data_IF_648057796478
#
_entry.id   IF_648057796478
#
_cell.length_a   1.000
_cell.length_b   1.000
_cell.length_c   1.000
_cell.angle_alpha   90.00
_cell.angle_beta   90.00
_cell.angle_gamma   90.00
#
_symmetry.space_group_name_H-M   'P 1'
#
loop_
_entity.id
_entity.type
_entity.pdbx_description
1 polymer ?
#
# COMPACT_ATOMS: atom_id res chain seq x y z
N UNK A 1 -33.10 -33.03 -68.49
CA UNK A 1 -33.52 -33.16 -66.93
C UNK A 1 -33.68 -35.09 -66.48
N UNK A 2 -33.64 -35.58 -65.40
CA UNK A 2 -33.36 -35.19 -64.78
C UNK A 2 -32.14 -35.90 -63.11
N UNK A 3 -31.62 -35.27 -62.20
CA UNK A 3 -31.02 -35.80 -61.02
C UNK A 3 -30.48 -36.65 -60.58
N UNK A 4 -29.65 -36.55 -59.61
CA UNK A 4 -28.67 -37.60 -58.54
C UNK A 4 -28.35 -38.74 -58.63
N UNK A 5 -27.15 -38.42 -57.51
CA UNK A 5 -27.30 -39.71 -56.51
C UNK A 5 -26.21 -40.50 -56.12
N UNK A 6 -25.11 -39.92 -55.42
CA UNK A 6 -24.47 -41.02 -54.38
C UNK A 6 -23.32 -41.86 -54.56
N UNK A 7 -22.04 -41.32 -53.79
CA UNK A 7 -20.94 -42.33 -53.47
C UNK A 7 -20.82 -43.84 -53.08
N UNK A 8 -20.03 -44.27 -52.70
CA UNK A 8 -18.95 -44.52 -51.38
C UNK A 8 -17.56 -44.47 -51.77
N UNK A 9 -16.83 -44.12 -50.98
CA UNK A 9 -15.36 -44.83 -50.38
C UNK A 9 -15.43 -46.13 -50.07
N UNK A 10 -14.49 -47.04 -49.36
CA UNK A 10 -13.59 -46.78 -48.64
C UNK A 10 -12.29 -47.66 -48.91
N UNK A 11 -10.75 -47.20 -47.89
CA UNK A 11 -10.08 -47.95 -48.14
C UNK A 11 -8.31 -47.43 -47.28
N UNK A 12 -8.28 -47.54 -46.45
CA UNK A 12 -6.60 -46.78 -46.00
C UNK A 12 -5.90 -48.20 -45.51
N UNK A 13 -4.59 -47.69 -46.42
CA UNK A 13 -3.32 -48.67 -46.58
C UNK A 13 -2.61 -47.64 -45.84
N UNK A 14 -1.36 -48.21 -45.03
CA UNK A 14 -0.22 -48.27 -44.16
C UNK A 14 0.72 -48.22 -45.44
N UNK A 15 1.16 -47.03 -44.97
CA UNK A 15 3.29 -47.43 -44.77
C UNK A 15 3.92 -47.08 -44.24
N UNK A 16 4.54 -48.41 -43.43
CA UNK A 16 6.14 -48.48 -43.73
C UNK A 16 7.16 -47.63 -42.55
N UNK A 17 7.96 -47.68 -41.76
CA UNK A 17 8.67 -47.48 -40.83
C UNK A 17 10.01 -47.20 -41.70
N UNK A 18 10.87 -46.06 -41.42
CA UNK A 18 12.16 -45.70 -41.88
C UNK A 18 13.40 -45.27 -40.68
N UNK A 19 14.27 -46.18 -40.78
CA UNK A 19 15.14 -45.74 -39.65
C UNK A 19 16.09 -44.89 -39.71
N UNK A 20 16.37 -43.56 -39.12
CA UNK A 20 16.94 -42.23 -38.73
C UNK A 20 17.86 -43.09 -38.00
N UNK A 21 19.70 -42.80 -38.43
CA UNK A 21 20.74 -42.95 -37.43
C UNK A 21 20.78 -42.15 -36.71
N UNK A 22 21.47 -42.87 -35.19
CA UNK A 22 21.82 -42.29 -33.68
C UNK A 22 23.16 -41.51 -34.00
N UNK A 23 22.90 -39.57 -34.25
CA UNK A 23 24.42 -39.41 -33.75
C UNK A 23 24.75 -39.08 -32.37
N UNK A 24 25.92 -39.51 -32.17
CA UNK A 24 25.94 -39.48 -30.74
C UNK A 24 27.04 -37.90 -30.53
N UNK A 25 26.01 -37.08 -29.84
CA UNK A 25 27.03 -35.72 -29.06
C UNK A 25 27.81 -36.30 -27.54
N UNK A 26 29.11 -35.99 -28.47
CA UNK A 26 30.08 -35.69 -26.72
C UNK A 26 29.86 -34.68 -26.24
N UNK A 27 29.66 -35.29 -24.86
CA UNK A 27 29.18 -34.22 -24.01
C UNK A 27 30.25 -33.71 -23.40
N UNK A 28 31.35 -32.55 -23.60
CA UNK A 28 33.12 -32.06 -23.11
C UNK A 28 32.12 -31.29 -21.43
N UNK A 29 32.88 -32.62 -20.50
CA UNK A 29 32.94 -32.29 -18.95
C UNK A 29 34.14 -31.52 -18.79
N UNK A 30 33.89 -30.07 -19.59
CA UNK A 30 34.65 -28.86 -18.48
C UNK A 30 34.55 -28.03 -17.19
N UNK A 31 35.34 -27.71 -16.37
CA UNK A 31 34.49 -27.59 -14.79
C UNK A 31 34.03 -26.23 -15.65
N UNK A 32 32.44 -25.56 -15.44
CA UNK A 32 32.16 -24.53 -15.26
C UNK A 32 32.51 -23.91 -14.31
N UNK A 33 33.27 -22.28 -13.79
CA UNK A 33 33.48 -22.40 -13.27
C UNK A 33 32.61 -20.81 -13.47
N UNK A 34 31.23 -21.19 -13.54
CA UNK A 34 30.48 -20.26 -13.58
C UNK A 34 30.32 -19.09 -12.79
N UNK A 35 30.96 -17.29 -13.12
CA UNK A 35 30.39 -16.81 -12.37
C UNK A 35 28.67 -16.68 -11.89
N UNK A 36 28.24 -17.24 -10.81
CA UNK A 36 26.82 -16.43 -10.82
C UNK A 36 26.77 -15.27 -10.59
N UNK A 37 25.54 -15.08 -11.64
CA UNK A 37 24.98 -13.06 -11.88
C UNK A 37 24.73 -12.66 -10.95
N UNK A 38 25.34 -12.10 -10.38
CA UNK A 38 24.16 -11.04 -9.27
C UNK A 38 22.85 -10.66 -9.40
N UNK A 39 22.32 -11.18 -9.84
CA UNK A 39 20.76 -11.33 -10.35
C UNK A 39 20.09 -12.70 -9.84
N UNK A 40 20.81 -13.97 -9.53
CA UNK A 40 20.66 -15.13 -8.94
C UNK A 40 20.99 -14.66 -7.40
N UNK A 41 19.95 -15.05 -6.55
CA UNK A 41 19.77 -15.36 -4.85
C UNK A 41 21.15 -16.41 -4.34
N UNK A 42 21.71 -16.06 -3.93
CA UNK A 42 22.73 -17.19 -2.92
C UNK A 42 22.17 -18.06 -2.79
N UNK A 43 21.18 -17.92 -1.91
CA UNK A 43 20.69 -18.92 -1.16
C UNK A 43 19.17 -19.36 -1.67
N UNK A 44 18.48 -20.40 -1.89
CA UNK A 44 17.16 -20.27 -2.33
C UNK A 44 16.24 -21.09 -1.61
N UNK A 45 15.61 -21.38 -0.51
CA UNK A 45 15.08 -21.75 0.12
C UNK A 45 13.58 -22.51 -0.05
N UNK A 46 13.01 -23.75 -0.30
CA UNK A 46 11.98 -24.13 -0.38
C UNK A 46 11.29 -23.62 0.50
N UNK A 47 9.75 -23.33 0.47
CA UNK A 47 8.90 -22.91 1.71
C UNK A 47 8.78 -23.88 2.46
N UNK A 48 8.76 -25.56 2.24
CA UNK A 48 8.54 -26.58 2.92
C UNK A 48 10.15 -26.63 3.59
N UNK A 49 11.67 -25.92 3.59
CA UNK A 49 12.40 -25.96 4.88
C UNK A 49 12.60 -24.53 5.81
N UNK A 50 11.90 -24.05 5.03
CA UNK A 50 11.58 -22.38 5.53
C UNK A 50 10.76 -22.15 6.57
N UNK A 51 9.59 -23.24 6.55
CA UNK A 51 8.74 -23.45 7.38
C UNK A 51 9.38 -23.91 8.90
N UNK A 52 10.56 -25.02 8.87
CA UNK A 52 11.26 -24.56 10.10
C UNK A 52 12.01 -23.07 10.84
N UNK A 53 12.18 -22.63 10.30
CA UNK A 53 12.58 -21.01 10.67
C UNK A 53 11.74 -19.93 10.76
N UNK A 54 10.36 -20.16 10.32
CA UNK A 54 9.22 -19.35 10.29
C UNK A 54 7.89 -19.22 11.24
N UNK A 55 7.58 -18.35 11.83
CA UNK A 55 6.61 -18.00 12.82
C UNK A 55 5.54 -17.47 11.66
N UNK A 56 4.83 -18.48 11.68
CA UNK A 56 3.31 -18.18 10.91
C UNK A 56 2.02 -17.77 11.53
N UNK A 57 1.51 -16.40 11.89
CA UNK A 57 -0.26 -16.47 12.29
C UNK A 57 -1.10 -16.14 11.50
N UNK A 58 -2.20 -17.13 11.22
CA UNK A 58 -3.16 -17.04 10.61
C UNK A 58 -4.51 -17.66 11.54
N UNK A 59 -4.92 -16.48 11.41
CA UNK A 59 -6.69 -17.54 12.55
C UNK A 59 -7.91 -17.57 11.27
N UNK A 60 -8.76 -18.86 11.60
CA UNK A 60 -9.69 -19.98 10.10
C UNK A 60 -10.79 -18.38 9.89
N UNK A 61 -10.80 -18.38 9.05
CA UNK A 61 -11.86 -17.12 8.15
C UNK A 61 -11.59 -15.44 8.59
N UNK A 62 -10.13 -15.74 8.99
CA UNK A 62 -9.76 -14.08 8.81
C UNK A 62 -9.35 -13.85 7.49
N UNK A 63 -9.15 -12.80 6.41
CA UNK A 63 -8.41 -12.69 5.51
C UNK A 63 -7.54 -10.86 5.42
N UNK A 64 -6.96 -11.05 4.77
CA UNK A 64 -6.22 -9.53 4.32
C UNK A 64 -5.64 -8.88 5.80
N UNK A 65 -4.65 -9.36 6.04
CA UNK A 65 -3.76 -8.80 7.24
C UNK A 65 -2.88 -7.86 6.15
N UNK A 66 -3.39 -6.83 6.47
CA UNK A 66 -2.58 -5.89 5.43
C UNK A 66 -2.06 -4.28 6.27
N UNK A 67 -2.60 -4.09 7.66
CA UNK A 67 -1.82 -3.81 8.22
C UNK A 67 -0.83 -3.57 9.29
N UNK A 68 0.28 -3.85 9.34
CA UNK A 68 0.97 -4.19 10.25
C UNK A 68 1.86 -2.95 11.41
N UNK A 69 1.50 -2.83 12.52
CA UNK A 69 2.27 -1.82 13.35
C UNK A 69 2.98 -2.68 14.55
N UNK A 70 4.03 -1.94 14.49
CA UNK A 70 4.81 -2.51 15.56
C UNK A 70 4.80 -1.92 16.35
N UNK A 71 4.74 -1.96 17.94
CA UNK A 71 5.14 -1.32 18.89
C UNK A 71 6.36 -1.82 19.86
N UNK A 72 7.37 -1.37 19.81
CA UNK A 72 8.98 -1.70 20.36
C UNK A 72 9.07 -1.45 22.04
N UNK A 73 7.75 -0.71 22.59
CA UNK A 73 8.13 -0.39 23.99
C UNK A 73 7.04 -1.48 24.28
N UNK A 74 5.79 -2.07 23.91
CA UNK A 74 5.34 -2.93 24.68
C UNK A 74 5.16 -4.39 24.31
N UNK A 75 6.28 -4.60 23.04
CA UNK A 75 7.02 -6.06 22.24
C UNK A 75 5.66 -6.03 21.41
N UNK A 76 5.10 -5.66 21.14
CA UNK A 76 3.78 -6.03 20.77
C UNK A 76 3.54 -5.62 18.71
N UNK A 77 3.10 -6.38 18.23
CA UNK A 77 2.52 -6.21 16.66
C UNK A 77 0.53 -6.48 16.87
N UNK A 78 0.35 -5.32 16.16
CA UNK A 78 -0.82 -5.02 16.46
C UNK A 78 -0.67 -5.33 14.85
N UNK A 79 -1.79 -6.09 14.71
CA UNK A 79 -2.26 -6.42 13.22
C UNK A 79 -3.98 -6.13 13.12
N UNK A 80 -3.86 -5.23 11.78
CA UNK A 80 -5.05 -4.80 11.12
C UNK A 80 -5.59 -5.74 9.82
N UNK A 81 -6.91 -6.44 9.80
CA UNK A 81 -7.15 -7.64 8.71
C UNK A 81 -8.84 -7.00 9.01
N UNK A 82 -9.28 -7.68 7.93
CA UNK A 82 -10.58 -7.26 7.61
C UNK A 82 -11.48 -8.04 8.89
N UNK A 83 -11.98 -7.01 8.94
CA UNK A 83 -13.40 -7.39 10.48
C UNK A 83 -12.98 -7.41 11.48
N UNK A 84 -11.07 -7.25 11.74
CA UNK A 84 -10.82 -8.02 12.68
C UNK A 84 -9.46 -7.44 13.09
N UNK A 85 -9.12 -7.39 14.24
CA UNK A 85 -7.97 -6.27 14.60
C UNK A 85 -7.30 -7.38 15.80
N UNK A 86 -5.69 -7.82 15.66
CA UNK A 86 -4.94 -8.44 16.60
C UNK A 86 -4.12 -7.71 17.45
N UNK A 87 -3.21 -8.15 18.60
CA UNK A 87 -2.44 -7.69 19.02
C UNK A 87 -1.74 -8.99 19.58
N UNK A 88 -0.66 -8.98 19.45
CA UNK A 88 0.44 -10.11 19.64
C UNK A 88 1.45 -10.01 19.87
N UNK A 89 2.25 -10.64 20.77
CA UNK A 89 3.30 -10.80 21.44
C UNK A 89 4.59 -11.41 20.74
N UNK A 90 5.43 -10.18 20.80
CA UNK A 90 6.41 -11.05 20.49
C UNK A 90 7.66 -10.54 21.41
N UNK A 91 8.80 -12.22 21.15
CA UNK A 91 8.44 -13.01 20.32
C UNK A 91 7.15 -13.66 20.57
N UNK A 92 6.81 -14.11 19.38
CA UNK A 92 5.36 -15.09 18.84
C UNK A 92 5.47 -16.35 20.38
N UNK A 93 4.72 -16.97 20.73
CA UNK A 93 4.89 -17.39 21.92
C UNK A 93 3.72 -18.29 21.69
N UNK A 94 2.59 -18.62 20.43
CA UNK A 94 2.06 -19.50 20.18
C UNK A 94 0.51 -19.31 21.17
N UNK A 95 0.85 -18.51 21.72
CA UNK A 95 -0.79 -18.04 22.48
C UNK A 95 -1.88 -17.35 22.15
N UNK A 96 -3.14 -17.74 22.10
CA UNK A 96 -3.94 -17.31 21.82
C UNK A 96 -4.03 -15.38 21.20
N UNK A 97 -4.12 -14.84 20.65
CA UNK A 97 -3.74 -13.50 20.31
C UNK A 97 -5.12 -12.68 21.25
N UNK A 98 -4.63 -11.42 21.25
CA UNK A 98 -6.00 -10.39 21.98
C UNK A 98 -6.64 -9.81 20.50
N UNK A 99 -7.34 -9.95 20.30
CA UNK A 99 -8.35 -9.61 19.10
C UNK A 99 -9.81 -8.59 19.10
N UNK A 100 -9.76 -8.15 18.76
CA UNK A 100 -11.00 -7.17 18.36
C UNK A 100 -11.69 -6.85 17.04
N UNK A 101 -13.14 -7.57 17.39
CA UNK A 101 -14.25 -7.79 15.80
C UNK A 101 -14.91 -6.90 15.99
N UNK A 102 -14.35 -6.06 14.72
CA UNK A 102 -14.81 -4.89 13.82
C UNK A 102 -15.77 -4.77 12.55
N UNK A 103 -16.62 -6.13 12.79
CA UNK A 103 -17.49 -6.25 11.53
C UNK A 103 -18.51 -5.18 10.97
N UNK A 104 -18.73 -4.79 10.30
CA UNK A 104 -20.09 -4.28 9.56
C UNK A 104 -21.09 -4.78 9.87
N UNK A 105 -22.04 -4.01 10.22
CA UNK A 105 -23.83 -4.76 10.75
C UNK A 105 -24.24 -5.40 9.41
N UNK A 106 -25.12 -6.14 9.66
CA UNK A 106 -25.54 -7.05 8.23
C UNK A 106 -26.47 -5.76 7.15
N UNK A 107 -27.10 -4.80 8.00
CA UNK A 107 -27.82 -3.61 7.44
C UNK A 107 -27.63 -2.61 6.55
N UNK A 108 -25.35 -2.46 7.33
CA UNK A 108 -24.57 -1.50 6.37
C UNK A 108 -24.11 -2.45 5.20
N UNK A 109 -24.02 -3.90 5.23
CA UNK A 109 -23.48 -5.16 4.03
C UNK A 109 -23.96 -4.70 3.03
N UNK A 110 -25.85 -5.00 3.20
CA UNK A 110 -26.53 -4.89 2.75
C UNK A 110 -26.94 -3.92 1.86
N UNK A 111 -26.92 -2.23 2.40
CA UNK A 111 -26.65 -1.27 1.40
C UNK A 111 -25.76 -0.73 1.05
N UNK A 112 -24.33 -1.18 1.22
CA UNK A 112 -22.92 -1.52 0.68
C UNK A 112 -23.71 -2.02 -0.82
N UNK A 113 -24.06 -3.44 -0.56
CA UNK A 113 -24.29 -4.60 -1.74
C UNK A 113 -25.65 -3.88 -2.78
N UNK A 114 -26.41 -3.05 -1.77
CA UNK A 114 -27.52 -2.63 -3.11
C UNK A 114 -27.08 -1.10 -3.93
N UNK A 115 -25.75 -1.04 -3.07
CA UNK A 115 -25.39 0.59 -4.51
C UNK A 115 -24.03 -0.53 -5.44
N UNK A 116 -24.10 -1.39 -5.42
CA UNK A 116 -23.61 -2.27 -6.60
C UNK A 116 -22.17 -3.07 -6.54
N UNK A 117 -21.88 -2.69 -5.55
CA UNK A 117 -20.04 -3.49 -4.54
C UNK A 117 -20.53 -4.31 -4.57
N UNK A 118 -19.45 -5.48 -4.75
CA UNK A 118 -19.22 -7.07 -3.94
C UNK A 118 -19.49 -7.29 -2.72
N UNK A 119 -20.22 -8.50 -2.24
CA UNK A 119 -20.26 -8.71 -1.01
C UNK A 119 -18.65 -8.94 -0.54
N UNK A 120 -17.78 -9.22 -1.37
CA UNK A 120 -16.50 -9.65 -0.26
C UNK A 120 -15.94 -7.86 -0.63
N UNK A 121 -16.65 -7.20 -1.39
CA UNK A 121 -15.77 -5.46 -0.50
C UNK A 121 -16.62 -4.86 0.16
N UNK A 122 -18.07 -5.76 0.87
CA UNK A 122 -19.00 -4.70 1.83
C UNK A 122 -18.35 -5.24 3.20
N UNK A 123 -16.95 -5.39 3.48
CA UNK A 123 -16.44 -5.72 4.79
C UNK A 123 -15.70 -4.43 5.34
N UNK A 124 -15.61 -4.33 6.93
CA UNK A 124 -14.34 -3.49 7.17
C UNK A 124 -13.24 -3.90 7.07
N UNK A 125 -12.17 -3.70 6.27
CA UNK A 125 -11.14 -3.32 5.56
C UNK A 125 -10.37 -2.50 6.74
N UNK A 126 -9.30 -3.25 7.82
CA UNK A 126 -8.66 -1.98 8.66
C UNK A 126 -7.08 -2.05 7.74
N UNK A 127 -7.66 -0.28 7.55
CA UNK A 127 -6.36 0.40 6.44
C UNK A 127 -5.27 1.23 7.27
N UNK A 128 -6.00 1.62 9.03
CA UNK A 128 -4.88 2.61 9.72
C UNK A 128 -4.80 1.81 10.94
N UNK A 129 -3.37 2.00 11.40
CA UNK A 129 -3.28 1.47 12.79
C UNK A 129 -2.15 2.37 12.88
N UNK A 130 -2.48 3.18 14.03
CA UNK A 130 -0.82 3.65 14.36
C UNK A 130 -1.31 3.96 16.06
N UNK A 131 -0.02 4.65 17.23
CA UNK A 131 0.03 4.66 18.01
C UNK A 131 -0.40 6.32 18.32
N UNK A 132 -1.62 6.22 18.77
CA UNK A 132 -2.29 7.71 18.87
C UNK A 132 -1.52 8.39 20.24
N UNK A 133 -1.40 7.53 21.59
CA UNK A 133 -0.67 7.99 22.88
C UNK A 133 -0.06 6.64 23.55
N UNK A 134 0.43 6.76 24.50
CA UNK A 134 1.13 5.77 25.43
C UNK A 134 -0.25 4.64 26.07
N UNK A 135 -1.50 5.44 25.76
CA UNK A 135 -2.67 4.42 26.09
C UNK A 135 -3.63 3.82 25.02
N UNK A 136 -3.39 4.76 24.17
CA UNK A 136 -4.54 4.54 22.64
C UNK A 136 -3.55 4.14 21.56
N UNK A 137 -4.30 3.04 20.85
CA UNK A 137 -4.46 3.17 19.34
C UNK A 137 -5.10 4.16 18.52
N UNK A 138 -5.42 4.76 17.39
CA UNK A 138 -5.85 5.00 16.43
C UNK A 138 -6.20 4.61 15.50
N UNK A 139 -7.48 3.73 15.16
CA UNK A 139 -7.38 2.83 14.33
C UNK A 139 -8.74 3.66 12.58
N UNK A 140 -8.55 3.10 11.67
CA UNK A 140 -9.49 3.44 10.66
C UNK A 140 -9.67 2.21 9.81
N UNK A 141 -10.84 2.28 9.21
CA UNK A 141 -11.01 1.45 8.08
C UNK A 141 -12.13 1.41 7.66
N UNK A 142 -12.26 0.75 6.01
CA UNK A 142 -13.41 0.95 4.98
C UNK A 142 -14.85 1.04 5.41
N UNK A 143 -15.57 0.41 6.81
CA UNK A 143 -16.74 -0.39 6.87
C UNK A 143 -17.38 0.05 6.15
N UNK A 144 -17.37 -0.78 5.00
CA UNK A 144 -18.18 -1.28 3.69
C UNK A 144 -18.80 0.11 3.00
N UNK A 145 -17.50 0.85 2.45
CA UNK A 145 -17.65 2.31 2.11
C UNK A 145 -18.18 3.44 2.82
N UNK A 146 -18.58 3.43 3.85
CA UNK A 146 -18.19 4.34 4.51
C UNK A 146 -17.62 3.82 6.21
N UNK A 147 -16.36 4.75 5.50
CA UNK A 147 -15.01 4.67 6.60
C UNK A 147 -15.36 5.27 7.81
N UNK A 148 -14.77 4.35 9.03
CA UNK A 148 -14.83 5.20 10.16
C UNK A 148 -13.72 4.74 11.20
N UNK A 149 -13.51 5.86 11.81
CA UNK A 149 -11.72 5.58 12.64
C UNK A 149 -12.24 5.61 14.48
N UNK A 150 -11.70 5.60 14.80
CA UNK A 150 -12.14 5.22 16.79
C UNK A 150 -10.35 5.28 17.44
N UNK A 151 -10.56 4.99 18.58
CA UNK A 151 -9.74 4.60 19.20
C UNK A 151 -9.55 3.34 19.73
N UNK A 152 -8.98 2.76 20.12
CA UNK A 152 -8.59 1.31 20.97
C UNK A 152 -8.06 1.64 21.86
N UNK A 153 -8.28 1.49 23.63
CA UNK A 153 -7.75 1.17 25.22
C UNK A 153 -6.45 0.31 24.65
N UNK A 154 -5.16 0.27 24.67
CA UNK A 154 -4.06 -1.16 24.44
C UNK A 154 -4.54 -2.05 25.87
N UNK A 155 -4.59 -1.38 26.70
CA UNK A 155 -4.71 -1.81 27.92
C UNK A 155 -6.32 -3.28 28.05
N UNK A 156 -7.15 -2.91 27.52
CA UNK A 156 -8.56 -3.43 27.53
C UNK A 156 -8.43 -4.12 26.46
N UNK A 157 -8.17 -3.92 25.05
CA UNK A 157 -8.36 -4.22 23.65
C UNK A 157 -9.25 -5.08 23.32
N UNK A 158 -10.38 -4.45 24.01
CA UNK A 158 -12.01 -5.15 23.70
C UNK A 158 -12.66 -5.04 22.27
N UNK A 159 -12.32 -3.40 22.23
CA UNK A 159 -13.43 -2.79 21.08
C UNK A 159 -12.84 -1.28 20.31
N UNK A 160 -13.06 -0.84 19.54
CA UNK A 160 -12.98 0.38 18.57
C UNK A 160 -14.21 1.47 19.49
N UNK A 161 -13.48 2.19 20.37
CA UNK A 161 -14.28 3.10 20.82
C UNK A 161 -14.33 4.27 20.46
N UNK A 162 -15.30 5.39 20.71
CA UNK A 162 -15.53 7.03 20.08
C UNK A 162 -15.52 6.79 18.88
N UNK A 163 -16.03 5.84 18.09
CA UNK A 163 -16.08 5.99 16.21
C UNK A 163 -16.86 7.51 16.00
N UNK A 164 -15.81 7.65 14.67
CA UNK A 164 -15.97 9.22 13.92
C UNK A 164 -15.99 8.56 12.70
N UNK A 165 -16.77 9.68 11.95
CA UNK A 165 -16.15 9.42 10.03
C UNK A 165 -14.70 9.52 9.90
N UNK A 166 -14.39 8.45 8.81
CA UNK A 166 -12.74 8.12 8.82
C UNK A 166 -12.95 9.15 7.06
N UNK A 167 -13.84 9.55 6.93
CA UNK A 167 -13.68 10.29 5.41
C UNK A 167 -12.94 11.33 5.85
N UNK A 168 -12.16 11.01 4.39
CA UNK A 168 -10.98 11.84 4.22
C UNK A 168 -9.57 11.63 5.14
N UNK A 169 -10.01 10.59 6.12
CA UNK A 169 -8.69 9.87 6.77
C UNK A 169 -8.71 8.28 6.21
N UNK A 170 -9.74 7.98 6.00
CA UNK A 170 -9.83 6.36 5.48
C UNK A 170 -10.17 6.42 3.78
N UNK A 171 -9.56 5.99 3.51
CA UNK A 171 -10.11 5.24 1.79
C UNK A 171 -11.62 4.76 2.06
N UNK A 172 -12.58 4.71 1.07
CA UNK A 172 -14.00 4.12 0.73
C UNK A 172 -13.56 2.85 0.50
N UNK A 173 -12.90 2.12 -0.76
CA UNK A 173 -12.88 1.16 -1.19
C UNK A 173 -11.52 0.47 -0.80
N UNK A 174 -11.67 -0.78 -0.51
CA UNK A 174 -10.51 -1.35 0.01
C UNK A 174 -9.32 -1.69 -0.56
N UNK A 175 -9.37 -1.25 -2.10
CA UNK A 175 -7.86 -1.98 -2.41
C UNK A 175 -7.36 0.35 -3.02
N UNK A 176 -8.26 0.75 -2.57
CA UNK A 176 -7.74 2.36 -2.80
C UNK A 176 -6.73 2.24 -2.10
N UNK A 177 -5.29 3.10 -2.42
CA UNK A 177 -4.49 3.16 -1.93
C UNK A 177 -4.71 4.21 -1.18
N UNK A 178 -3.83 3.90 0.01
CA UNK A 178 -3.23 5.86 1.08
C UNK A 178 -2.83 5.61 2.03
N UNK A 179 -2.05 6.70 2.52
CA UNK A 179 -1.10 6.76 3.56
C UNK A 179 -1.43 7.84 4.79
N UNK A 180 -1.00 7.33 5.69
CA UNK A 180 -1.43 7.84 7.27
C UNK A 180 -0.08 7.90 8.06
N UNK A 181 -0.46 8.70 8.80
CA UNK A 181 0.81 9.15 9.79
C UNK A 181 0.90 9.77 10.86
N UNK A 182 1.01 9.12 12.46
CA UNK A 182 0.76 10.02 13.21
C UNK A 182 1.95 10.93 13.79
N UNK A 183 1.81 12.16 14.12
CA UNK A 183 2.96 13.10 14.20
C UNK A 183 2.51 14.04 15.49
N UNK A 184 3.06 14.12 16.48
CA UNK A 184 2.46 14.78 17.79
C UNK A 184 1.15 14.90 18.43
N UNK A 185 0.65 13.69 18.26
CA UNK A 185 -0.81 13.18 18.64
C UNK A 185 -1.59 13.59 17.24
N UNK A 186 -1.21 13.86 16.42
CA UNK A 186 -2.04 14.16 15.37
C UNK A 186 -2.31 13.42 14.38
N UNK A 187 -3.22 13.32 13.41
CA UNK A 187 -3.45 12.02 12.29
C UNK A 187 -3.11 12.95 10.85
N UNK A 188 -1.88 12.70 9.90
CA UNK A 188 -2.08 13.25 8.87
C UNK A 188 -2.60 12.15 7.75
N UNK A 189 -3.56 12.52 6.91
CA UNK A 189 -3.89 11.22 5.93
C UNK A 189 -3.72 11.60 4.68
N UNK A 190 -3.62 10.84 3.69
CA UNK A 190 -3.54 10.62 2.34
C UNK A 190 -4.39 9.71 1.75
N UNK A 191 -5.34 10.38 1.21
CA UNK A 191 -6.00 9.00 0.94
C UNK A 191 -7.27 10.01 -0.52
N UNK A 192 -8.64 9.56 -0.82
CA UNK A 192 -9.79 10.06 -1.38
C UNK A 192 -11.13 10.79 -1.00
N UNK A 193 -11.08 11.70 -1.11
CA UNK A 193 -12.62 11.91 0.38
C UNK A 193 -13.97 11.42 -0.07
N UNK A 194 -14.00 11.15 -1.68
CA UNK A 194 -15.42 10.99 -1.53
C UNK A 194 -15.51 9.32 -2.02
N UNK A 195 -16.59 8.59 -2.14
CA UNK A 195 -17.31 7.27 -2.36
C UNK A 195 -16.57 7.07 -3.90
N UNK A 196 -16.57 7.61 -4.78
CA UNK A 196 -15.81 7.13 -6.30
C UNK A 196 -14.90 7.36 -6.24
N UNK A 197 -13.11 7.97 -5.22
CA UNK A 197 -12.06 7.84 -5.66
C UNK A 197 -11.32 8.78 -6.18
N UNK A 198 -12.42 9.90 -6.49
CA UNK A 198 -11.71 11.18 -7.80
C UNK A 198 -11.35 12.19 -6.84
N UNK A 199 -11.38 12.37 -5.35
CA UNK A 199 -11.63 13.98 -5.11
C UNK A 199 -9.83 13.07 -4.27
N UNK A 200 -9.10 13.21 -4.69
CA UNK A 200 -7.67 12.96 -3.47
C UNK A 200 -7.40 14.30 -2.57
N UNK A 201 -7.07 13.37 -1.74
CA UNK A 201 -6.98 14.78 -0.77
C UNK A 201 -5.48 14.47 0.35
N UNK A 202 -4.53 15.42 0.72
CA UNK A 202 -3.75 15.11 1.77
C UNK A 202 -4.53 16.37 3.16
N UNK A 203 -4.41 15.94 4.24
CA UNK A 203 -4.96 16.56 5.56
C UNK A 203 -4.58 15.97 6.57
N UNK A 204 -4.47 17.09 7.73
CA UNK A 204 -4.28 17.37 8.69
C UNK A 204 -5.61 17.25 9.63
N UNK A 205 -5.88 16.01 10.10
CA UNK A 205 -7.45 15.60 10.49
C UNK A 205 -7.77 15.93 12.01
N UNK A 206 -7.50 17.16 12.51
CA UNK A 206 -7.50 17.92 14.00
C UNK A 206 -9.24 18.01 14.40
N UNK A 207 -10.03 17.94 14.91
CA UNK A 207 -11.02 18.18 15.43
C UNK A 207 -12.47 17.95 14.40
N UNK A 208 -13.10 19.09 13.91
CA UNK A 208 -14.10 18.81 13.68
C UNK A 208 -13.65 18.96 11.74
N UNK A 209 -14.23 18.32 10.59
CA UNK A 209 -13.93 18.43 9.12
C UNK A 209 -14.05 20.06 8.73
N UNK A 210 -14.69 20.33 9.12
CA UNK A 210 -14.74 21.93 8.30
C UNK A 210 -13.15 22.59 8.45
N UNK A 211 -12.60 22.23 10.15
CA UNK A 211 -11.46 23.09 10.52
C UNK A 211 -10.10 22.45 9.79
N UNK A 212 -9.76 21.00 9.09
CA UNK A 212 -8.96 20.93 8.71
C UNK A 212 -8.18 21.69 7.97
N UNK A 213 -7.12 21.27 8.19
CA UNK A 213 -6.17 21.98 6.89
C UNK A 213 -5.72 20.99 5.52
N UNK A 214 -6.02 21.17 4.95
CA UNK A 214 -6.08 20.52 3.69
C UNK A 214 -5.31 20.48 2.32
N UNK A 215 -5.06 20.10 1.12
CA UNK A 215 -4.73 20.34 -0.14
C UNK A 215 -5.97 21.28 -0.68
N UNK A 216 -5.61 21.96 -1.88
CA UNK A 216 -6.45 21.87 -2.92
C UNK A 216 -7.12 20.90 -3.81
N UNK A 217 -8.18 20.95 -4.26
CA UNK A 217 -8.93 20.60 -5.33
C UNK A 217 -8.39 20.53 -7.14
N UNK A 218 -7.60 21.69 -6.83
CA UNK A 218 -6.85 21.85 -8.17
C UNK A 218 -5.82 21.31 -8.61
N UNK A 219 -5.83 19.82 -10.20
CA UNK A 219 -4.91 19.55 -10.45
C UNK A 219 -3.50 19.36 -10.16
N UNK A 220 -3.00 20.89 -10.30
CA UNK A 220 -1.67 21.23 -10.16
C UNK A 220 -1.21 20.82 -8.67
N UNK A 221 -1.70 20.76 -7.45
CA UNK A 221 -1.89 19.76 -6.25
C UNK A 221 -1.49 18.52 -6.25
N UNK A 222 -2.32 17.74 -6.88
CA UNK A 222 -2.48 16.17 -7.05
C UNK A 222 -3.02 15.86 -8.01
N UNK A 223 -2.93 15.55 -9.39
CA UNK A 223 -3.27 15.10 -10.38
C UNK A 223 -3.32 13.12 -9.99
N UNK A 224 -4.56 12.87 -9.64
CA UNK A 224 -5.24 11.37 -9.88
C UNK A 224 -3.83 10.57 -9.25
N UNK A 225 -3.40 11.04 -8.03
CA UNK A 225 -2.71 10.34 -7.15
C UNK A 225 -2.76 8.63 -7.13
N UNK A 226 -1.81 7.95 -6.68
CA UNK A 226 -1.94 6.63 -6.04
C UNK A 226 -0.99 6.75 -4.53
N UNK A 227 -1.58 7.01 -3.32
CA UNK A 227 -0.67 7.23 -2.48
C UNK A 227 0.10 6.03 -2.21
N UNK A 228 1.45 6.58 -1.48
CA UNK A 228 1.87 5.00 -0.93
C UNK A 228 2.58 4.75 0.39
N UNK A 229 3.32 6.35 0.70
CA UNK A 229 3.72 6.28 2.12
C UNK A 229 3.48 7.65 2.87
N UNK A 230 3.40 7.95 4.24
CA UNK A 230 3.80 8.82 5.14
C UNK A 230 4.46 8.80 6.03
N UNK A 231 5.44 9.94 5.98
CA UNK A 231 6.40 9.71 7.28
C UNK A 231 6.59 11.38 7.70
N UNK A 232 6.74 11.15 9.13
CA UNK A 232 7.09 12.15 9.81
C UNK A 232 8.23 11.99 10.57
N UNK A 233 9.07 13.41 9.97
CA UNK A 233 10.55 13.61 10.62
C UNK A 233 11.04 14.61 11.19
N UNK A 234 11.80 14.75 12.35
CA UNK A 234 11.50 16.01 13.29
C UNK A 234 12.78 16.65 12.96
N UNK A 235 13.38 17.49 12.59
CA UNK A 235 14.49 18.12 11.98
C UNK A 235 15.90 18.18 13.57
N UNK A 236 14.91 17.76 14.48
CA UNK A 236 16.07 17.33 15.64
C UNK A 236 16.83 16.17 15.25
N UNK A 237 16.15 15.22 14.25
CA UNK A 237 16.81 13.91 14.18
C UNK A 237 18.27 14.19 13.10
N UNK A 238 18.28 15.61 12.50
CA UNK A 238 19.96 16.16 12.39
C UNK A 238 20.35 17.24 12.04
N UNK A 239 19.98 17.62 13.85
CA UNK A 239 20.49 18.61 14.74
C UNK A 239 19.88 19.91 13.99
N UNK A 240 18.88 20.36 13.19
CA UNK A 240 18.37 21.29 13.54
C UNK A 240 16.92 21.82 14.51
N UNK A 241 17.41 21.90 15.93
CA UNK A 241 16.57 22.33 17.11
C UNK A 241 15.59 23.24 16.51
N UNK A 242 15.69 24.01 15.82
CA UNK A 242 14.70 25.28 15.48
C UNK A 242 13.45 24.84 14.36
N UNK A 243 14.11 24.00 14.00
CA UNK A 243 13.06 23.25 12.81
C UNK A 243 11.15 22.69 13.23
N UNK A 244 10.53 22.98 12.27
CA UNK A 244 9.31 22.36 12.61
C UNK A 244 9.13 20.97 12.03
N UNK A 245 8.33 19.90 12.86
CA UNK A 245 8.65 18.41 12.33
C UNK A 245 8.23 18.50 10.95
N UNK A 246 8.29 17.81 9.99
CA UNK A 246 8.11 17.99 8.80
C UNK A 246 7.62 16.63 8.63
N UNK A 247 5.86 16.59 7.55
CA UNK A 247 5.25 15.19 7.30
C UNK A 247 5.52 15.06 5.41
N UNK A 248 6.25 14.16 5.32
CA UNK A 248 6.87 13.68 3.98
C UNK A 248 5.55 12.89 3.28
N UNK A 249 5.37 13.07 2.25
CA UNK A 249 4.32 12.04 1.53
C UNK A 249 4.47 11.83 0.26
N UNK A 250 4.59 10.08 0.21
CA UNK A 250 5.15 9.95 -1.70
C UNK A 250 3.72 9.25 -2.22
N UNK A 251 3.32 9.32 -3.28
CA UNK A 251 2.68 8.79 -4.31
C UNK A 251 3.01 8.66 -5.69
N UNK A 252 2.38 8.21 -6.63
CA UNK A 252 2.51 8.38 -8.34
C UNK A 252 1.77 8.91 -8.91
N UNK A 253 1.98 10.20 -9.26
CA UNK A 253 0.67 11.16 -10.09
C UNK A 253 0.81 10.91 -11.28
N UNK A 254 -0.67 11.25 -12.24
CA UNK A 254 -0.39 11.89 -13.56
C UNK A 254 0.03 12.99 -13.85
N UNK A 255 1.54 12.72 -15.22
CA UNK A 255 1.94 14.11 -15.18
C UNK A 255 1.26 15.46 -15.72
N UNK A 256 1.49 16.35 -16.05
CA UNK A 256 0.86 17.74 -16.49
C UNK A 256 1.69 18.38 -17.43
N UNK A 257 3.07 17.73 -17.71
CA UNK A 257 4.19 18.42 -18.43
C UNK A 257 3.85 18.07 -19.98
N UNK A 258 2.91 17.33 -20.20
CA UNK A 258 3.28 17.23 -21.49
C UNK A 258 1.75 16.86 -22.21
N UNK A 259 1.28 17.44 -23.05
CA UNK A 259 -0.59 17.27 -23.74
C UNK A 259 -0.44 16.27 -24.77
N UNK A 260 0.56 15.08 -24.45
CA UNK A 260 0.78 14.02 -25.07
C UNK A 260 -0.98 13.03 -24.86
N UNK A 261 -0.81 12.17 -25.78
CA UNK A 261 -1.68 11.02 -25.44
C UNK A 261 -0.98 10.13 -24.67
N UNK A 262 -0.52 9.81 -24.21
CA UNK A 262 -0.14 8.79 -23.19
C UNK A 262 -0.08 9.88 -21.72
N UNK A 263 -1.01 9.10 -20.87
CA UNK A 263 -0.24 9.44 -19.39
C UNK A 263 0.13 8.96 -18.50
N UNK A 264 1.39 9.66 -18.42
CA UNK A 264 2.95 9.79 -18.10
C UNK A 264 2.50 9.28 -16.56
N UNK A 265 3.05 8.64 -16.17
CA UNK A 265 3.20 8.16 -14.46
C UNK A 265 4.22 8.91 -13.98
N UNK A 266 4.29 9.94 -12.76
CA UNK A 266 5.37 10.19 -11.96
C UNK A 266 5.67 10.19 -10.70
N UNK A 267 6.73 9.57 -10.21
CA UNK A 267 6.61 9.55 -8.64
C UNK A 267 6.94 10.95 -8.31
N UNK A 268 6.89 11.37 -7.10
CA UNK A 268 6.61 12.41 -6.19
C UNK A 268 6.86 12.30 -4.84
N UNK A 269 7.77 12.93 -4.44
CA UNK A 269 7.59 13.56 -2.69
C UNK A 269 7.11 14.60 -2.47
N UNK A 270 6.12 14.69 -1.93
CA UNK A 270 5.81 16.18 -1.12
C UNK A 270 5.89 16.18 -0.07
N UNK A 271 6.10 17.48 0.63
CA UNK A 271 6.42 17.82 2.20
C UNK A 271 5.05 18.97 2.71
N UNK A 272 4.75 18.82 3.78
CA UNK A 272 4.08 19.95 4.26
C UNK A 272 4.53 20.33 6.04
N UNK A 273 4.52 21.43 6.59
CA UNK A 273 5.28 21.72 7.78
C UNK A 273 3.95 21.44 8.99
N UNK A 274 4.61 20.08 10.08
CA UNK A 274 3.05 20.17 11.72
C UNK A 274 2.58 21.08 11.77
N UNK A 275 3.37 22.31 11.67
CA UNK A 275 3.06 23.88 12.32
C UNK A 275 1.70 24.45 11.39
N UNK A 276 2.03 24.11 10.46
CA UNK A 276 0.78 25.02 9.17
C UNK A 276 -0.37 25.24 10.00
N UNK A 277 -0.67 26.38 9.38
CA UNK A 277 -2.20 26.82 9.89
C UNK A 277 -3.08 26.98 8.48
N UNK A 278 -2.66 27.04 8.03
CA UNK A 278 -3.22 27.91 6.44
C UNK A 278 -3.23 29.18 6.28
N UNK A 279 -3.77 30.21 5.47
CA UNK A 279 -3.45 30.77 5.08
C UNK A 279 -4.95 32.05 5.90
N UNK A 280 -4.71 33.13 6.35
CA UNK A 280 -5.81 33.66 7.08
C UNK A 280 -7.10 34.52 5.86
N UNK A 281 -6.25 34.86 4.46
CA UNK A 281 -7.53 35.79 3.35
C UNK A 281 -7.52 34.56 2.37
N UNK A 282 -6.68 34.04 1.99
CA UNK A 282 -6.44 33.19 0.69
C UNK A 282 -5.76 31.87 1.44
N UNK A 283 -5.95 30.89 0.67
CA UNK A 283 -5.93 29.50 1.24
C UNK A 283 -6.13 28.98 2.39
N UNK A 284 -7.17 29.68 3.24
CA UNK A 284 -7.78 29.36 4.31
C UNK A 284 -8.26 27.78 4.33
N UNK A 285 -7.88 27.50 5.07
CA UNK A 285 -7.49 25.77 5.72
C UNK A 285 -7.17 24.82 4.39
N UNK A 286 -6.18 25.60 4.36
CA UNK A 286 -5.41 24.63 2.99
C UNK A 286 -3.91 24.85 3.17
N UNK A 287 -3.09 23.92 3.29
CA UNK A 287 -1.44 24.03 3.47
C UNK A 287 -1.10 25.42 2.66
N UNK A 288 -0.46 25.72 3.13
CA UNK A 288 0.81 27.34 2.27
C UNK A 288 2.09 26.90 2.52
N UNK A 289 2.46 25.19 2.67
CA UNK A 289 3.48 24.61 3.12
C UNK A 289 3.83 23.31 1.95
N UNK A 290 2.99 22.98 1.27
CA UNK A 290 2.73 22.18 0.81
C UNK A 290 3.83 22.42 -0.43
N UNK A 291 4.91 21.20 -0.36
CA UNK A 291 5.92 21.46 -1.70
C UNK A 291 5.69 19.97 -2.45
N UNK A 292 6.26 19.62 -3.50
CA UNK A 292 6.28 18.38 -4.16
C UNK A 292 7.48 18.45 -5.06
N UNK A 293 8.32 17.08 -5.27
CA UNK A 293 8.93 17.38 -6.32
C UNK A 293 8.73 15.76 -6.80
N UNK A 294 9.46 15.83 -7.94
CA UNK A 294 9.66 14.01 -8.80
C UNK A 294 10.91 13.29 -8.27
N UNK A 295 10.37 12.11 -8.19
CA UNK A 295 11.11 11.13 -7.64
C UNK A 295 12.11 10.74 -8.96
N UNK A 296 13.19 10.19 -9.05
CA UNK A 296 13.73 9.67 -10.07
C UNK A 296 14.08 8.55 -10.18
N UNK A 297 14.20 7.47 -10.47
CA UNK A 297 14.50 6.30 -10.88
C UNK A 297 15.09 5.97 -11.74
N UNK A 298 16.07 6.29 -12.55
CA UNK A 298 16.57 5.85 -14.14
C UNK A 298 17.01 4.75 -13.96
N UNK A 299 16.25 3.33 -14.68
CA UNK A 299 16.31 2.23 -14.57
C UNK A 299 17.90 2.01 -15.33
N UNK A 300 18.23 0.68 -15.31
CA UNK A 300 19.91 0.01 -15.24
C UNK A 300 19.71 -0.01 -16.97
N UNK A 301 18.98 0.16 -17.65
CA UNK A 301 19.42 -0.35 -19.41
C UNK A 301 18.17 0.98 -19.92
N UNK A 302 19.09 1.66 -20.97
CA UNK A 302 17.82 2.25 -22.27
C UNK A 302 17.01 3.66 -21.78
N UNK A 303 17.89 4.24 -20.73
CA UNK A 303 17.00 5.39 -19.82
C UNK A 303 15.08 4.86 -19.44
N UNK A 304 14.63 3.73 -19.73
CA UNK A 304 13.33 3.29 -19.48
C UNK A 304 13.16 3.86 -17.71
N UNK A 305 12.62 4.84 -17.48
CA UNK A 305 12.61 5.49 -16.14
C UNK A 305 11.22 4.28 -15.35
N UNK A 306 11.57 4.17 -14.23
CA UNK A 306 10.53 3.14 -13.54
C UNK A 306 9.94 4.19 -12.37
N UNK A 307 8.79 4.34 -13.22
CA UNK A 307 7.72 5.76 -13.03
C UNK A 307 6.63 5.79 -12.22
N UNK A 308 6.75 4.11 -11.51
CA UNK A 308 5.52 3.84 -10.55
C UNK A 308 6.13 3.32 -9.54
N UNK A 309 5.99 4.52 -8.04
CA UNK A 309 6.49 4.36 -7.30
C UNK A 309 5.39 3.20 -6.23
N UNK A 310 6.22 2.10 -5.80
CA UNK A 310 5.75 0.93 -5.19
C UNK A 310 5.29 0.62 -3.42
N UNK A 311 6.80 0.94 -3.20
CA UNK A 311 7.25 1.47 -1.60
C UNK A 311 7.57 2.29 -0.62
N UNK A 312 7.70 2.88 0.08
CA UNK A 312 8.81 3.54 0.68
C UNK A 312 9.15 2.92 1.93
N UNK A 313 10.68 2.82 2.08
CA UNK A 313 11.18 2.32 3.90
C UNK A 313 11.99 4.17 4.24
N UNK A 314 12.38 4.27 5.55
CA UNK A 314 12.95 5.12 6.23
C UNK A 314 13.93 4.66 7.08
N UNK A 315 14.93 4.68 6.70
CA UNK A 315 16.09 4.16 7.48
C UNK A 315 17.20 5.25 8.44
N UNK A 316 16.38 5.26 9.64
CA UNK A 316 17.30 6.44 10.70
C UNK A 316 18.34 5.84 11.22
N UNK A 317 19.20 6.12 10.86
CA UNK A 317 20.27 6.65 11.42
C UNK A 317 20.39 6.78 13.53
N UNK A 318 20.92 6.36 13.99
CA UNK A 318 21.38 6.78 15.50
C UNK A 318 21.25 8.34 15.55
N UNK A 319 20.62 9.04 16.62
CA UNK A 319 21.03 10.01 16.56
C UNK A 319 22.11 10.84 16.83
N UNK A 320 22.08 12.15 15.90
CA UNK A 320 23.62 12.32 15.51
C UNK A 320 24.43 11.52 14.86
N UNK A 321 24.47 10.56 14.43
CA UNK A 321 25.30 9.80 13.27
C UNK A 321 24.56 10.14 11.87
N UNK A 322 24.20 10.81 11.14
CA UNK A 322 23.47 11.27 9.91
C UNK A 322 22.21 11.62 9.74
N UNK A 323 21.58 12.09 8.28
CA UNK A 323 20.01 12.16 8.12
C UNK A 323 19.37 10.96 8.01
N UNK A 324 18.29 11.63 8.07
CA UNK A 324 17.40 10.18 7.64
C UNK A 324 17.69 9.81 6.06
N UNK A 325 17.48 8.16 5.88
CA UNK A 325 17.39 7.70 4.25
C UNK A 325 16.38 6.89 3.64
N UNK A 326 15.74 7.66 2.44
CA UNK A 326 14.57 7.18 2.09
C UNK A 326 15.02 5.73 0.95
N UNK A 327 14.67 4.66 1.29
CA UNK A 327 14.48 3.77 0.06
C UNK A 327 13.29 3.56 -0.67
N UNK A 328 13.33 3.90 -1.89
CA UNK A 328 11.99 3.76 -2.78
C UNK A 328 11.98 2.12 -3.48
N UNK A 329 10.89 1.43 -3.72
CA UNK A 329 10.95 0.24 -4.69
C UNK A 329 10.01 1.12 -5.98
N UNK A 330 10.52 0.77 -7.07
CA UNK A 330 10.08 1.37 -8.19
C UNK A 330 9.61 0.13 -9.16
N UNK A 331 8.80 0.52 -10.21
CA UNK A 331 8.33 -0.19 -10.82
C UNK A 331 7.86 0.40 -12.56
N UNK A 332 8.41 -0.58 -13.62
CA UNK A 332 8.13 0.20 -14.78
C UNK A 332 6.45 0.64 -15.26
N UNK A 333 5.93 1.60 -15.37
CA UNK A 333 5.07 1.69 -16.21
C UNK A 333 5.30 0.70 -17.51
N UNK A 334 4.07 -0.68 -17.65
CA UNK A 334 4.05 -0.81 -18.92
C UNK A 334 2.92 -0.31 -19.54
N UNK A 335 3.57 0.46 -20.58
CA UNK A 335 2.41 0.71 -21.61
C UNK A 335 2.32 -1.07 -22.28
N UNK A 336 1.19 -1.08 -22.37
CA UNK A 336 0.32 -2.33 -23.14
C UNK A 336 0.17 -1.29 -24.40
N UNK A 337 1.20 -2.04 -25.59
CA UNK A 337 1.36 -1.57 -26.85
C UNK A 337 0.38 -2.30 -27.74
#
# INVERSE_FOLDING_TARGET
MPASAARPRPGPGQPTASPFPLLLLAVLSGPVSGRVPRSVPRTSLPISEADSCLTRFAVPHTYNYSVLLVDPASHTLYVGARDTIFALSLPFSGERPRRIDWMVPEAHRQNCRKKGKKEDECHNFVQILAIANASHLLTCGTFAFDPKCGVIDVSRFQQVERLESGRGKCPFEPAQRSAAVMAGGVLYAATVKNYLGTEPIITRAVGRAEDWIRTDTLPSWLNAPAFVAAVALSPAEWGDEDGDDEIYFFFTETSRAFDSYERIKVPRVARVCAGDLGGRKTLQQRWTTFLKADLLCPGPEHGRASSVLQDVAVLRPELGAGTPIFYGIFSSQCSNL
#
